data_IF_977148152980
#
_entry.id   IF_977148152980
#
_cell.length_a   1.000
_cell.length_b   1.000
_cell.length_c   1.000
_cell.angle_alpha   90.00
_cell.angle_beta   90.00
_cell.angle_gamma   90.00
#
_symmetry.space_group_name_H-M   'P 1'
#
loop_
_entity.id
_entity.type
_entity.pdbx_description
1 polymer ?
#
# COMPACT_ATOMS: atom_id res chain seq x y z
N UNK A 1 -5.86 -11.50 13.50
CA UNK A 1 -6.53 -10.39 14.78
C UNK A 1 -8.03 -11.17 15.29
N UNK A 2 -8.81 -10.55 16.38
CA UNK A 2 -9.90 -10.89 16.14
C UNK A 2 -10.55 -9.43 16.74
N UNK A 3 -12.27 -9.42 17.12
CA UNK A 3 -12.50 -8.27 17.30
C UNK A 3 -12.35 -7.55 18.27
N UNK A 4 -11.69 -8.37 19.89
CA UNK A 4 -11.20 -7.71 20.49
C UNK A 4 -10.06 -6.22 20.35
N UNK A 5 -9.30 -7.38 19.53
CA UNK A 5 -7.92 -6.74 19.36
C UNK A 5 -8.22 -5.90 18.49
N UNK A 6 -8.86 -5.74 17.39
CA UNK A 6 -9.30 -4.04 16.63
C UNK A 6 -9.64 -3.46 17.65
N UNK A 7 -11.00 -3.68 18.38
CA UNK A 7 -11.79 -2.23 19.17
C UNK A 7 -10.05 -1.78 20.21
N UNK A 8 -9.66 -2.64 20.90
CA UNK A 8 -8.54 -2.20 22.03
C UNK A 8 -7.65 -1.04 20.98
N UNK A 9 -7.10 -1.46 19.69
CA UNK A 9 -6.20 -1.22 18.59
C UNK A 9 -6.64 0.46 18.40
N UNK A 10 -7.57 0.33 18.19
CA UNK A 10 -8.42 1.54 17.39
C UNK A 10 -8.61 2.44 19.07
N UNK A 11 -8.63 2.06 19.62
CA UNK A 11 -9.22 2.97 20.84
C UNK A 11 -8.06 3.57 21.47
N UNK A 12 -7.00 2.41 21.08
CA UNK A 12 -5.30 3.12 21.78
C UNK A 12 -4.72 3.54 19.80
N UNK A 13 -5.10 4.27 19.55
CA UNK A 13 -4.85 4.71 17.88
C UNK A 13 -4.43 6.20 18.42
N UNK A 14 -3.63 6.92 17.48
CA UNK A 14 -3.68 8.41 18.47
C UNK A 14 -2.97 8.99 16.56
N UNK A 15 -3.70 9.11 15.56
CA UNK A 15 -3.76 9.43 14.52
C UNK A 15 -2.86 10.63 14.37
N UNK A 16 -1.66 11.24 13.97
CA UNK A 16 -1.76 12.53 13.53
C UNK A 16 -2.54 13.50 12.85
N UNK A 17 -2.83 14.77 13.53
CA UNK A 17 -3.36 15.53 12.32
C UNK A 17 -3.18 15.86 11.22
N UNK A 18 -1.66 16.10 11.19
CA UNK A 18 -1.14 16.55 9.47
C UNK A 18 -0.84 15.53 8.76
N UNK A 19 -0.78 14.37 9.26
CA UNK A 19 -0.28 12.99 8.16
C UNK A 19 -1.91 12.56 8.26
N UNK A 20 -2.50 11.83 6.91
CA UNK A 20 -3.24 11.16 6.50
C UNK A 20 -2.69 9.66 6.86
N UNK A 21 -3.57 8.96 7.59
CA UNK A 21 -3.50 7.11 8.18
C UNK A 21 -4.57 6.81 7.83
N UNK A 22 -4.17 5.35 7.19
CA UNK A 22 -5.06 4.67 6.81
C UNK A 22 -4.87 3.22 7.28
N UNK A 23 -5.70 2.78 7.50
CA UNK A 23 -5.70 0.99 8.38
C UNK A 23 -5.97 -0.23 7.68
N UNK A 24 -5.22 -0.41 7.09
CA UNK A 24 -6.00 -1.53 5.90
C UNK A 24 -6.30 -3.03 6.91
N UNK A 25 -7.16 -3.56 7.30
CA UNK A 25 -7.96 -4.20 7.65
C UNK A 25 -8.58 -5.29 6.93
N UNK A 26 -8.67 -6.74 7.16
CA UNK A 26 -9.01 -7.67 6.95
C UNK A 26 -10.61 -7.29 6.30
N UNK A 27 -11.26 -8.23 5.17
CA UNK A 27 -12.38 -7.22 5.14
C UNK A 27 -13.56 -7.78 5.77
N UNK A 28 -13.59 -8.55 6.68
CA UNK A 28 -14.60 -9.39 7.76
C UNK A 28 -14.36 -7.93 9.05
N UNK A 29 -13.67 -7.29 9.28
CA UNK A 29 -13.92 -6.15 10.03
C UNK A 29 -13.95 -5.02 9.43
N UNK A 30 -14.45 -4.33 8.33
CA UNK A 30 -13.96 -3.03 7.93
C UNK A 30 -15.55 -2.44 8.32
N UNK A 31 -16.61 -3.40 8.76
CA UNK A 31 -17.80 -2.36 8.81
C UNK A 31 -17.67 -2.12 10.37
N UNK A 32 -16.70 -2.84 11.01
CA UNK A 32 -16.39 -2.09 12.66
C UNK A 32 -16.08 -1.25 13.13
N UNK A 33 -15.14 -0.66 11.96
CA UNK A 33 -14.45 0.43 12.01
C UNK A 33 -14.96 1.30 11.73
N UNK A 34 -15.14 2.71 13.00
CA UNK A 34 -15.89 3.60 12.50
C UNK A 34 -15.37 4.79 13.68
N UNK A 35 -14.72 5.27 12.43
CA UNK A 35 -13.68 6.82 13.08
C UNK A 35 -13.95 7.93 13.46
N UNK A 36 -14.24 8.51 14.11
CA UNK A 36 -14.27 10.37 14.41
C UNK A 36 -12.78 11.34 14.23
N UNK A 37 -12.46 10.92 13.23
CA UNK A 37 -10.76 11.45 13.26
C UNK A 37 -10.95 12.19 11.50
N UNK A 38 -10.96 13.03 11.13
CA UNK A 38 -10.60 14.04 10.05
C UNK A 38 -9.59 13.01 8.78
N UNK A 39 -8.03 12.60 10.00
CA UNK A 39 -6.92 11.95 8.87
C UNK A 39 -6.94 10.20 9.24
N UNK A 40 -7.63 9.86 9.98
CA UNK A 40 -8.21 8.31 9.62
C UNK A 40 -8.77 7.65 9.05
N UNK A 41 -8.56 7.03 7.66
CA UNK A 41 -9.30 6.22 7.00
C UNK A 41 -9.40 4.54 6.86
N UNK A 42 -10.30 4.31 6.44
CA UNK A 42 -10.48 2.97 6.38
C UNK A 42 -9.90 2.11 4.41
N UNK A 43 -8.78 1.06 5.15
CA UNK A 43 -7.90 0.84 3.95
C UNK A 43 -8.81 -1.02 3.45
N UNK A 44 -8.86 -1.05 2.71
CA UNK A 44 -8.64 -3.05 1.84
C UNK A 44 -7.67 -3.44 2.10
N UNK A 45 -7.54 -4.41 2.28
CA UNK A 45 -6.17 -5.36 1.18
C UNK A 45 -5.92 -6.07 0.28
N UNK A 46 -6.86 -5.99 -0.07
CA UNK A 46 -7.43 -6.47 -1.83
C UNK A 46 -8.65 -6.78 -2.29
N UNK A 47 -9.23 -6.42 -3.66
CA UNK A 47 -10.36 -6.42 -3.90
C UNK A 47 -10.32 -7.61 -4.76
N UNK A 48 -11.51 -7.54 -5.58
CA UNK A 48 -12.12 -8.60 -6.58
C UNK A 48 -11.85 -7.79 -8.00
N UNK A 49 -11.48 -9.03 -9.20
CA UNK A 49 -11.73 -8.41 -10.19
C UNK A 49 -13.09 -8.00 -11.05
N UNK A 50 -14.35 -8.52 -10.18
CA UNK A 50 -15.28 -8.93 -10.31
C UNK A 50 -16.13 -7.22 -10.07
N UNK A 51 -17.03 -6.61 -10.71
CA UNK A 51 -18.03 -5.39 -10.25
C UNK A 51 -18.84 -6.68 -8.95
N UNK A 52 -19.70 -7.37 -10.12
CA UNK A 52 -21.04 -8.53 -9.70
C UNK A 52 -21.03 -9.50 -10.59
N UNK A 53 -21.59 -10.51 -10.02
CA UNK A 53 -22.01 -11.55 -10.60
C UNK A 53 -21.78 -12.76 -9.54
N UNK A 54 -21.59 -13.83 -9.93
CA UNK A 54 -21.75 -15.26 -8.83
C UNK A 54 -20.30 -15.39 -9.11
N UNK A 55 -19.75 -14.87 -8.34
CA UNK A 55 -18.79 -15.28 -7.85
C UNK A 55 -18.38 -15.41 -6.18
N UNK A 56 -18.63 -16.64 -6.09
CA UNK A 56 -18.56 -16.76 -4.47
C UNK A 56 -17.46 -16.82 -3.58
N UNK A 57 -17.62 -15.44 -2.19
CA UNK A 57 -16.18 -15.40 -1.46
C UNK A 57 -15.71 -14.08 -2.23
N UNK A 58 -16.08 -13.68 -3.04
CA UNK A 58 -14.98 -12.18 -3.39
C UNK A 58 -16.00 -10.96 -3.09
N UNK A 59 -14.67 -9.94 -2.79
CA UNK A 59 -15.17 -8.89 -2.13
C UNK A 59 -15.05 -7.59 -3.58
N UNK A 60 -16.27 -7.04 -4.21
CA UNK A 60 -15.77 -6.16 -4.92
C UNK A 60 -15.91 -4.83 -4.52
N UNK A 61 -14.99 -4.21 -5.56
CA UNK A 61 -15.19 -2.49 -5.10
C UNK A 61 -16.11 -1.48 -4.74
N UNK A 62 -17.49 -2.30 -5.28
CA UNK A 62 -19.20 -1.15 -5.16
C UNK A 62 -19.07 -1.66 -3.63
N UNK A 63 -18.87 -3.10 -2.90
CA UNK A 63 -19.07 -3.32 -1.90
C UNK A 63 -17.79 -3.01 -0.49
N UNK A 64 -16.77 -2.82 -1.19
CA UNK A 64 -16.41 -2.08 -0.24
C UNK A 64 -16.50 -0.57 -0.42
N UNK A 65 -16.86 0.53 -1.21
CA UNK A 65 -17.25 1.93 -1.31
C UNK A 65 -18.16 1.85 -0.49
N UNK A 66 -19.10 0.58 -0.41
CA UNK A 66 -20.18 0.90 0.50
C UNK A 66 -19.93 0.82 2.31
N UNK A 67 -18.84 0.20 2.00
CA UNK A 67 -18.26 0.49 4.18
C UNK A 67 -17.58 1.61 4.09
N UNK A 68 -17.34 2.64 3.02
CA UNK A 68 -16.27 4.34 3.19
C UNK A 68 -15.18 3.52 3.40
N UNK A 69 -14.71 2.32 2.62
CA UNK A 69 -13.63 2.15 2.25
C UNK A 69 -12.85 3.11 1.49
N UNK A 70 -11.58 4.00 1.47
CA UNK A 70 -11.34 4.91 0.98
C UNK A 70 -9.79 4.48 0.42
N UNK A 71 -9.20 3.89 0.63
CA UNK A 71 -8.08 3.12 -0.24
C UNK A 71 -7.74 1.39 -0.01
N UNK A 72 -7.02 1.04 -1.02
CA UNK A 72 -7.05 -0.75 -1.40
C UNK A 72 -5.69 -1.00 -1.62
N UNK A 73 -5.14 -1.83 -0.69
CA UNK A 73 -3.96 -2.42 -1.19
C UNK A 73 -4.33 -3.29 -2.67
N UNK A 74 -3.68 -3.28 -3.75
CA UNK A 74 -3.33 -4.30 -4.45
C UNK A 74 -1.88 -4.79 -5.27
N UNK A 75 -1.77 -5.87 -5.45
CA UNK A 75 -0.22 -6.18 -5.80
C UNK A 75 0.82 -6.43 -4.57
N UNK A 76 0.30 -6.53 -3.42
CA UNK A 76 1.44 -6.82 -2.58
C UNK A 76 1.98 -8.16 -2.34
N UNK A 77 3.16 -7.72 -2.35
CA UNK A 77 4.40 -9.12 -3.04
C UNK A 77 3.73 -10.38 -2.22
N UNK A 78 2.85 -10.97 -0.80
CA UNK A 78 2.16 -11.89 -0.40
C UNK A 78 1.11 -12.54 -1.62
N UNK A 79 0.20 -11.37 -2.07
CA UNK A 79 -0.96 -11.90 -3.16
C UNK A 79 -0.19 -12.00 -4.53
N UNK A 80 1.07 -11.47 -4.95
CA UNK A 80 2.01 -11.64 -5.58
C UNK A 80 2.44 -13.11 -6.28
N UNK A 81 2.78 -13.91 -4.81
CA UNK A 81 3.76 -15.01 -4.63
C UNK A 81 2.83 -15.82 -4.33
N UNK A 82 1.57 -16.00 -3.52
CA UNK A 82 0.84 -17.40 -2.74
C UNK A 82 -0.47 -17.19 -3.57
N UNK A 83 -1.04 -15.84 -4.11
CA UNK A 83 -2.23 -15.74 -5.26
C UNK A 83 -2.22 -15.74 -6.29
N UNK A 84 -1.10 -15.69 -6.59
CA UNK A 84 -0.89 -15.67 -8.48
C UNK A 84 -1.39 -13.92 -8.79
N UNK A 85 -1.42 -13.05 -8.36
CA UNK A 85 -1.79 -12.04 -8.69
C UNK A 85 -0.77 -11.24 -9.87
N UNK A 86 -0.90 -11.37 -11.13
CA UNK A 86 -0.10 -10.70 -12.47
C UNK A 86 -0.61 -9.74 -12.11
N UNK A 87 0.11 -8.46 -12.92
CA UNK A 87 0.42 -7.28 -13.39
C UNK A 87 -1.08 -6.87 -14.07
N UNK A 88 -1.96 -7.34 -14.88
CA UNK A 88 -2.95 -7.49 -15.51
C UNK A 88 -4.03 -7.79 -14.44
N UNK A 89 -4.11 -8.33 -13.42
CA UNK A 89 -5.37 -8.44 -12.58
C UNK A 89 -5.03 -7.45 -11.79
N UNK A 90 -3.81 -6.65 -11.19
CA UNK A 90 -3.35 -5.69 -10.53
C UNK A 90 -4.32 -4.39 -11.10
N UNK A 91 -4.09 -4.08 -12.85
CA UNK A 91 -4.47 -3.38 -13.59
C UNK A 91 -6.40 -3.30 -13.19
N UNK A 92 -6.75 -4.16 -13.74
CA UNK A 92 -8.06 -4.63 -13.66
C UNK A 92 -8.86 -4.21 -11.78
N UNK A 93 -8.19 -4.68 -11.24
CA UNK A 93 -8.62 -4.45 -9.95
C UNK A 93 -8.63 -2.62 -9.35
N UNK A 94 -7.06 -2.13 -10.18
CA UNK A 94 -7.55 -0.62 -9.52
C UNK A 94 -7.95 0.14 -10.63
N UNK A 95 -8.54 -0.30 -11.91
CA UNK A 95 -9.61 -0.02 -12.86
C UNK A 95 -11.01 0.11 -11.95
N UNK A 96 -11.41 -1.09 -11.39
CA UNK A 96 -12.61 -1.16 -10.55
C UNK A 96 -12.50 -0.58 -9.33
N UNK A 97 -11.19 -0.02 -8.64
CA UNK A 97 -11.17 0.63 -7.31
C UNK A 97 -11.57 2.37 -7.57
N UNK A 98 -11.06 2.35 -8.42
CA UNK A 98 -10.97 4.13 -8.90
C UNK A 98 -12.29 4.74 -9.75
N UNK A 99 -12.83 3.84 -10.52
CA UNK A 99 -13.99 4.10 -11.04
C UNK A 99 -15.22 4.10 -9.67
N UNK A 100 -14.99 3.08 -8.33
CA UNK A 100 -15.97 3.31 -7.19
C UNK A 100 -15.35 4.18 -6.18
N UNK A 101 -14.35 5.54 -6.71
CA UNK A 101 -14.03 6.18 -5.97
C UNK A 101 -13.00 5.77 -4.15
N UNK A 102 -12.23 4.71 -4.69
CA UNK A 102 -10.76 4.40 -3.96
C UNK A 102 -9.82 4.00 -4.46
N UNK A 103 -9.01 4.41 -3.73
CA UNK A 103 -7.75 5.21 -4.07
C UNK A 103 -6.89 3.68 -4.14
N UNK A 104 -6.73 3.12 -5.59
CA UNK A 104 -5.32 2.06 -5.42
C UNK A 104 -4.06 1.94 -4.37
N UNK A 105 -3.44 1.37 -3.67
CA UNK A 105 -2.28 1.48 -3.31
C UNK A 105 -1.54 0.55 -4.19
N UNK A 106 -0.34 0.41 -5.21
CA UNK A 106 -0.04 -0.45 -6.16
C UNK A 106 1.15 -0.89 -5.65
N UNK A 107 1.17 -1.71 -5.61
CA UNK A 107 2.35 -2.65 -4.64
C UNK A 107 3.47 -3.33 -5.77
N UNK A 108 4.76 -2.41 -6.07
CA UNK A 108 5.45 -3.17 -6.78
C UNK A 108 6.82 -3.34 -6.02
N UNK A 109 7.50 -3.86 -6.69
CA UNK A 109 9.19 -4.29 -6.02
C UNK A 109 9.86 -5.70 -6.74
N UNK A 110 11.10 -5.85 -6.66
CA UNK A 110 12.12 -6.65 -7.30
C UNK A 110 12.39 -7.97 -5.77
N UNK A 111 12.35 -9.08 -5.87
CA UNK A 111 13.41 -10.22 -5.29
C UNK A 111 14.31 -10.11 -5.37
N UNK A 112 14.84 -10.38 -4.41
CA UNK A 112 16.49 -10.60 -3.84
C UNK A 112 17.55 -11.18 -5.59
N UNK A 113 16.71 -12.04 -5.98
CA UNK A 113 17.84 -12.78 -7.36
C UNK A 113 17.66 -11.72 -8.02
N UNK A 114 16.64 -10.70 -8.38
CA UNK A 114 16.37 -9.53 -9.16
C UNK A 114 17.63 -8.71 -9.09
N UNK A 115 17.90 -8.35 -7.58
CA UNK A 115 18.63 -7.09 -7.11
C UNK A 115 19.73 -7.41 -7.47
N UNK A 116 19.93 -8.80 -7.16
CA UNK A 116 21.63 -9.08 -6.96
C UNK A 116 21.96 -9.46 -8.69
N UNK A 117 21.10 -9.61 -9.47
CA UNK A 117 21.29 -9.33 -11.03
C UNK A 117 21.19 -7.86 -11.51
N UNK A 118 21.07 -6.99 -10.82
CA UNK A 118 20.99 -5.43 -11.03
C UNK A 118 20.06 -5.25 -12.14
N UNK A 119 18.67 -5.79 -11.76
CA UNK A 119 17.41 -5.95 -12.52
C UNK A 119 16.13 -4.89 -12.15
N UNK A 120 16.08 -4.30 -10.74
CA UNK A 120 15.73 -3.71 -9.54
C UNK A 120 14.99 -2.95 -11.24
N UNK A 121 15.19 -1.81 -11.79
CA UNK A 121 15.07 -0.48 -12.74
C UNK A 121 13.79 -0.99 -13.21
N UNK A 122 14.15 -2.44 -14.41
CA UNK A 122 13.30 -3.08 -14.96
C UNK A 122 12.05 -4.05 -14.90
N UNK A 123 12.17 -4.37 -13.69
CA UNK A 123 11.20 -5.01 -12.92
C UNK A 123 10.19 -3.83 -12.69
N UNK A 124 10.45 -2.81 -11.82
CA UNK A 124 9.91 -2.05 -11.44
C UNK A 124 9.08 -1.10 -12.84
N UNK A 125 10.00 -0.89 -13.89
CA UNK A 125 8.80 -0.05 -14.93
C UNK A 125 8.42 -1.16 -15.75
N UNK A 126 8.56 -2.72 -16.04
CA UNK A 126 7.76 -3.56 -16.36
C UNK A 126 6.25 -3.61 -15.32
N UNK A 127 6.06 -3.59 -14.01
CA UNK A 127 5.09 -3.79 -13.16
C UNK A 127 4.10 -2.70 -13.04
N UNK A 128 5.06 -1.08 -13.17
CA UNK A 128 4.39 0.05 -12.98
C UNK A 128 3.43 -0.12 -14.68
N UNK A 129 4.12 0.04 -15.58
CA UNK A 129 3.30 -0.04 -16.68
C UNK A 129 2.42 -1.04 -17.10
N UNK A 130 2.39 -2.10 -16.41
CA UNK A 130 1.81 -2.93 -16.80
C UNK A 130 0.39 -3.32 -15.68
N UNK A 131 0.41 -2.48 -14.29
CA UNK A 131 0.00 -2.89 -13.33
C UNK A 131 -0.98 -1.72 -13.07
N UNK A 132 -0.28 0.04 -13.23
CA UNK A 132 -1.09 0.89 -12.95
C UNK A 132 -1.77 1.79 -14.87
N UNK A 133 -3.38 1.85 -14.19
CA UNK A 133 -4.15 1.94 -15.71
C UNK A 133 -3.76 3.09 -16.25
N UNK A 134 -4.52 3.27 -17.04
CA UNK A 134 -4.99 4.44 -17.88
C UNK A 134 -5.17 5.89 -17.73
N UNK A 135 -6.28 5.45 -16.50
CA UNK A 135 -7.32 6.35 -16.29
C UNK A 135 -6.14 6.51 -14.51
N UNK A 136 -5.01 6.85 -14.01
CA UNK A 136 -4.69 6.82 -12.98
C UNK A 136 -4.03 8.14 -13.52
N UNK A 137 -3.99 8.92 -12.25
CA UNK A 137 -3.25 10.20 -11.76
C UNK A 137 -2.66 10.30 -10.61
N UNK A 138 -2.13 11.24 -10.20
CA UNK A 138 -1.50 11.61 -8.93
C UNK A 138 -2.80 11.46 -7.54
N UNK A 139 -4.07 11.87 -8.17
CA UNK A 139 -4.82 12.26 -7.11
C UNK A 139 -6.00 11.32 -6.68
N UNK A 140 -5.28 9.78 -7.46
CA UNK A 140 -6.82 9.20 -7.50
C UNK A 140 -5.78 7.46 -7.33
N UNK A 141 -4.37 7.56 -7.03
CA UNK A 141 -3.81 6.73 -7.65
C UNK A 141 -2.40 7.34 -6.40
N UNK A 142 -1.82 5.74 -5.83
CA UNK A 142 -0.79 5.55 -4.71
C UNK A 142 0.50 4.42 -5.35
N UNK A 143 1.59 4.53 -5.54
CA UNK A 143 2.83 3.24 -5.73
C UNK A 143 3.46 3.18 -4.59
N UNK A 144 3.53 1.85 -3.78
CA UNK A 144 4.17 1.64 -2.83
C UNK A 144 5.17 0.34 -3.40
N UNK A 145 6.29 0.92 -2.88
CA UNK A 145 7.46 0.02 -3.44
C UNK A 145 7.78 -0.43 -2.33
N UNK A 146 8.14 -2.03 -2.71
CA UNK A 146 8.09 -2.97 -1.64
C UNK A 146 9.80 -3.72 -2.02
N UNK A 147 10.70 -3.46 -1.48
CA UNK A 147 11.58 -4.70 -1.96
C UNK A 147 11.46 -5.93 -1.06
N UNK A 148 10.89 -6.58 -2.14
CA UNK A 148 10.87 -8.35 -1.03
C UNK A 148 11.78 -8.60 -0.35
N UNK A 149 12.60 -8.72 -0.46
CA UNK A 149 13.97 -8.96 -0.06
C UNK A 149 14.26 -8.57 1.35
N UNK A 150 13.41 -7.27 1.29
CA UNK A 150 13.67 -6.24 3.26
C UNK A 150 12.55 -6.77 3.50
N UNK A 151 11.17 -7.52 3.23
CA UNK A 151 9.96 -7.84 4.01
C UNK A 151 10.34 -8.89 5.23
N UNK A 152 10.07 -8.30 6.15
CA UNK A 152 9.98 -9.50 7.17
C UNK A 152 11.48 -10.19 7.60
N UNK A 153 12.33 -9.51 6.86
CA UNK A 153 13.92 -10.28 7.09
C UNK A 153 14.67 -9.70 7.88
N UNK A 154 14.44 -8.24 8.10
CA UNK A 154 15.22 -7.32 9.52
C UNK A 154 16.29 -7.01 8.62
N UNK A 155 16.67 -7.13 7.01
CA UNK A 155 17.38 -6.26 6.37
C UNK A 155 16.62 -5.08 5.64
N UNK A 156 17.02 -3.99 5.63
CA UNK A 156 16.50 -2.78 5.03
C UNK A 156 17.72 -2.07 4.29
N UNK A 157 17.34 -1.68 2.77
CA UNK A 157 18.51 -0.77 2.21
C UNK A 157 18.47 0.32 2.94
N UNK A 158 20.09 1.28 2.43
CA UNK A 158 19.88 2.42 2.71
C UNK A 158 19.31 3.37 2.56
N UNK A 159 19.33 4.51 2.86
CA UNK A 159 18.22 5.30 2.65
C UNK A 159 18.63 5.97 2.00
N UNK A 160 19.81 6.24 1.04
CA UNK A 160 20.54 6.39 -0.09
C UNK A 160 19.93 5.51 -1.47
N UNK A 161 19.65 4.16 -1.20
CA UNK A 161 19.26 3.07 -2.03
C UNK A 161 17.48 3.78 -2.17
N UNK A 162 17.06 3.89 -1.03
CA UNK A 162 15.07 4.20 -0.62
C UNK A 162 14.97 5.11 -1.76
N UNK A 163 16.10 6.61 -1.41
CA UNK A 163 15.94 8.00 -2.36
C UNK A 163 16.05 7.30 -4.15
N UNK A 164 17.26 6.95 -4.25
CA UNK A 164 17.54 6.24 -5.83
C UNK A 164 15.97 5.64 -6.03
N UNK A 165 15.76 4.74 -5.69
CA UNK A 165 14.54 4.19 -5.98
C UNK A 165 13.28 4.73 -6.10
N UNK A 166 13.19 5.15 -5.45
CA UNK A 166 11.96 7.00 -5.34
C UNK A 166 12.06 7.45 -6.27
N UNK A 167 12.93 8.15 -6.32
CA UNK A 167 13.25 8.96 -7.68
C UNK A 167 13.51 8.60 -8.79
N UNK A 168 13.72 7.13 -9.27
CA UNK A 168 13.23 6.66 -10.41
C UNK A 168 12.14 6.24 -10.60
N UNK A 169 11.45 5.58 -9.73
CA UNK A 169 9.62 5.24 -10.00
C UNK A 169 9.17 7.04 -10.21
N UNK A 170 9.46 7.91 -9.84
CA UNK A 170 8.62 9.68 -10.18
C UNK A 170 9.15 9.85 -11.34
N UNK A 171 10.75 9.14 -12.43
CA UNK A 171 11.10 9.57 -13.36
C UNK A 171 10.66 8.73 -14.26
N UNK A 172 9.94 7.53 -14.29
CA UNK A 172 9.85 6.57 -15.41
C UNK A 172 9.51 7.58 -16.66
N UNK A 173 8.74 7.99 -16.30
CA UNK A 173 8.15 9.13 -17.67
C UNK A 173 7.43 10.47 -17.05
N UNK A 174 7.07 11.20 -17.44
CA UNK A 174 5.60 12.61 -17.37
C UNK A 174 4.83 12.03 -16.20
N UNK A 175 4.34 11.10 -16.81
CA UNK A 175 2.83 10.81 -16.17
C UNK A 175 3.19 10.46 -14.41
N UNK A 176 4.27 9.81 -14.31
CA UNK A 176 4.37 9.50 -12.62
C UNK A 176 5.15 10.32 -11.75
N UNK A 177 5.43 11.59 -12.24
CA UNK A 177 6.39 12.61 -11.77
C UNK A 177 6.08 13.37 -10.24
N UNK A 178 4.45 13.19 -10.46
CA UNK A 178 3.78 13.72 -9.09
C UNK A 178 2.66 12.65 -8.65
N UNK A 179 3.15 11.25 -9.02
CA UNK A 179 2.34 10.61 -7.73
C UNK A 179 2.86 10.38 -6.60
N UNK A 180 2.27 10.02 -5.35
CA UNK A 180 2.83 9.35 -4.61
C UNK A 180 2.93 7.74 -4.45
N UNK A 181 4.69 8.03 -3.87
CA UNK A 181 5.72 6.48 -4.18
C UNK A 181 5.63 6.58 -2.18
N UNK A 182 5.06 5.12 -1.90
CA UNK A 182 5.61 4.60 -0.42
C UNK A 182 6.44 3.99 -0.58
N UNK A 183 7.40 4.19 0.81
CA UNK A 183 7.96 3.18 0.70
C UNK A 183 7.39 1.53 2.00
N UNK A 184 7.62 0.60 1.20
CA UNK A 184 6.98 -0.72 1.85
C UNK A 184 8.23 -2.01 2.14
N UNK A 185 9.01 -1.47 2.76
CA UNK A 185 10.60 -2.61 3.79
C UNK A 185 10.12 -2.16 4.88
N UNK A 186 10.80 -3.06 6.01
CA UNK A 186 11.19 -2.73 6.66
C UNK A 186 11.30 -1.24 7.51
N UNK A 187 9.89 -0.83 8.10
CA UNK A 187 9.50 0.05 8.35
C UNK A 187 9.40 -0.12 10.02
N UNK A 188 10.29 0.80 11.25
CA UNK A 188 10.09 0.75 12.49
C UNK A 188 10.11 2.30 13.17
N UNK A 189 9.47 2.06 14.24
CA UNK A 189 10.06 3.71 14.97
C UNK A 189 11.08 4.09 14.94
N UNK A 190 12.10 3.76 15.33
CA UNK A 190 13.51 3.94 15.04
C UNK A 190 14.11 4.55 13.83
N UNK A 191 13.47 4.15 12.70
CA UNK A 191 14.00 5.05 11.48
C UNK A 191 12.72 5.40 10.40
N UNK A 192 11.67 5.48 11.52
CA UNK A 192 10.70 5.92 10.25
C UNK A 192 10.97 7.03 9.94
N UNK A 193 11.11 8.06 11.07
CA UNK A 193 11.54 9.24 10.65
C UNK A 193 12.56 10.35 9.42
N UNK A 194 14.00 9.22 9.64
CA UNK A 194 14.82 9.82 8.91
C UNK A 194 14.16 8.71 7.22
N UNK A 195 13.01 8.14 6.79
CA UNK A 195 12.91 7.54 5.58
C UNK A 195 11.87 8.85 5.32
N UNK A 196 10.74 8.92 6.50
CA UNK A 196 10.19 9.89 5.79
C UNK A 196 10.76 11.33 5.24
N UNK A 197 11.91 11.41 5.84
CA UNK A 197 11.96 12.75 5.48
C UNK A 197 13.19 12.89 4.19
N UNK A 198 13.13 11.52 3.35
CA UNK A 198 13.87 11.52 2.35
C UNK A 198 12.93 12.28 1.06
N UNK A 199 13.83 12.61 0.31
CA UNK A 199 12.96 13.94 -0.56
C UNK A 199 11.68 13.45 -1.53
N UNK A 200 11.95 12.23 -2.35
CA UNK A 200 11.16 11.52 -3.11
C UNK A 200 10.13 10.44 -2.39
N UNK A 201 10.48 9.95 -0.87
CA UNK A 201 9.34 9.40 -0.47
C UNK A 201 7.66 10.25 0.44
N UNK A 202 6.97 10.04 0.02
CA UNK A 202 5.59 10.48 0.28
C UNK A 202 4.84 9.85 1.34
N UNK A 203 5.65 8.75 2.06
CA UNK A 203 5.32 7.73 3.33
C UNK A 203 5.56 6.56 3.56
N UNK A 204 4.80 5.83 4.32
CA UNK A 204 5.44 4.76 4.54
C UNK A 204 4.38 3.26 4.39
N UNK A 205 4.32 2.49 3.56
CA UNK A 205 3.57 1.10 4.05
C UNK A 205 3.98 0.32 4.73
N UNK A 206 3.29 0.11 6.57
CA UNK A 206 3.52 -0.34 7.10
C UNK A 206 3.15 -1.88 7.45
N UNK A 207 4.02 -2.83 7.40
CA UNK A 207 3.79 -4.39 8.13
C UNK A 207 3.85 -4.43 9.34
N UNK A 208 4.91 -5.55 10.22
CA UNK A 208 4.22 -5.64 11.11
C UNK A 208 4.29 -5.21 12.40
N UNK A 209 5.36 -4.24 12.41
CA UNK A 209 4.87 -3.12 13.31
C UNK A 209 3.89 -2.57 13.38
N UNK A 210 2.68 -2.19 12.22
CA UNK A 210 1.44 -2.05 12.86
C UNK A 210 0.57 -2.96 13.41
N UNK A 211 0.82 -4.03 13.65
CA UNK A 211 -0.02 -4.80 14.44
C UNK A 211 -0.01 -4.64 16.29
N UNK A 212 1.43 -3.50 16.58
CA UNK A 212 1.75 -2.96 18.06
C UNK A 212 1.54 -1.79 17.88
N UNK A 213 0.05 -1.41 18.39
CA UNK A 213 -0.47 -0.03 18.21
C UNK A 213 0.46 1.37 18.65
N UNK A 214 1.13 1.27 19.79
CA UNK A 214 2.36 2.26 19.95
C UNK A 214 3.47 1.94 19.94
N UNK A 215 3.71 1.43 18.61
CA UNK A 215 4.91 1.06 17.91
C UNK A 215 4.64 1.85 16.34
N UNK A 216 2.99 2.12 16.42
CA UNK A 216 2.75 2.54 15.05
C UNK A 216 2.32 4.01 15.73
N UNK A 217 1.98 4.14 16.54
CA UNK A 217 1.70 5.82 17.02
C UNK A 217 2.75 6.20 17.13
N UNK A 218 4.12 5.63 17.20
CA UNK A 218 5.34 6.49 17.05
C UNK A 218 5.80 6.38 15.27
N UNK A 219 5.85 6.02 14.58
CA UNK A 219 5.79 5.86 12.68
C UNK A 219 4.98 6.77 12.49
N UNK A 220 3.56 6.98 12.93
CA UNK A 220 2.49 8.37 12.65
C UNK A 220 2.55 9.58 13.23
N UNK A 221 3.67 9.60 14.23
CA UNK A 221 3.69 10.78 15.04
C UNK A 221 4.15 12.05 14.20
#
# INVERSE_FOLDING_TARGET
GNIEFIKEYYQKLLPNSKNCTVVCSPSIFLNRLKYNSNNLFIGAQDVSIYNEGAFTGEISAKMLSNENVSFCLVGHSERRQYFHDKNEIINKKSINLIENKIIPVICVGETLKEKENKLTKNVLVKQIEESVPEISNFDNTIIAYEPIWAIGTGLTPSLEEIEEVHSFIKNINETYNNFKVLYGGSVKAENSADINNLQNVDGCLVGGASLKVNEFNKIIS
#
